data_IF_333901807205
#
_entry.id   IF_333901807205
#
_cell.length_a   1.000
_cell.length_b   1.000
_cell.length_c   1.000
_cell.angle_alpha   90.00
_cell.angle_beta   90.00
_cell.angle_gamma   90.00
#
_symmetry.space_group_name_H-M   'P 1'
#
loop_
_entity.id
_entity.type
_entity.pdbx_description
1 polymer ?
#
# COMPACT_ATOMS: atom_id res chain seq x y z
N UNK A 1 0.97 -7.25 -52.05
CA UNK A 1 2.09 -7.56 -50.95
C UNK A 1 1.36 -6.44 -49.52
N UNK A 2 0.42 -6.28 -49.50
CA UNK A 2 -0.34 -5.50 -48.31
C UNK A 2 -1.05 -6.73 -47.92
N UNK A 3 -1.72 -7.39 -47.95
CA UNK A 3 -2.61 -8.66 -47.40
C UNK A 3 -2.03 -9.70 -46.19
N UNK A 4 -0.50 -9.52 -46.85
CA UNK A 4 0.35 -10.76 -45.98
C UNK A 4 0.78 -9.70 -44.54
N UNK A 5 0.47 -8.46 -44.38
CA UNK A 5 1.09 -8.02 -43.25
C UNK A 5 -0.15 -7.47 -42.10
N UNK A 6 -1.85 -7.94 -42.92
CA UNK A 6 -2.65 -8.30 -42.20
C UNK A 6 -2.98 -9.39 -41.18
N UNK A 7 -2.48 -10.56 -41.76
CA UNK A 7 -2.52 -11.85 -41.46
C UNK A 7 -1.92 -11.90 -40.05
N UNK A 8 -0.65 -11.50 -40.16
CA UNK A 8 0.66 -11.35 -39.42
C UNK A 8 0.26 -10.88 -37.77
N UNK A 9 -1.07 -9.50 -37.73
CA UNK A 9 -1.45 -8.83 -37.08
C UNK A 9 -2.53 -9.68 -36.35
N UNK A 10 -2.90 -10.80 -36.62
CA UNK A 10 -4.62 -11.25 -35.96
C UNK A 10 -3.92 -12.79 -35.47
N UNK A 11 -3.00 -13.00 -35.73
CA UNK A 11 -2.12 -15.06 -35.21
C UNK A 11 -1.67 -14.59 -34.33
N UNK A 12 -2.08 -13.79 -33.47
CA UNK A 12 -1.13 -13.54 -31.56
C UNK A 12 -2.60 -13.61 -30.55
N UNK A 13 -3.46 -13.42 -31.03
CA UNK A 13 -4.90 -13.92 -30.46
C UNK A 13 -4.40 -15.62 -29.72
N UNK A 14 -3.37 -15.58 -28.72
CA UNK A 14 -3.78 -16.72 -28.37
C UNK A 14 -4.87 -17.16 -27.34
N UNK A 15 -5.75 -18.30 -27.48
CA UNK A 15 -6.48 -17.92 -26.76
C UNK A 15 -6.13 -18.99 -25.55
N UNK A 16 -6.32 -17.79 -24.04
CA UNK A 16 -5.70 -18.21 -22.99
C UNK A 16 -6.06 -19.53 -22.23
N UNK A 17 -5.22 -20.27 -21.73
CA UNK A 17 -5.89 -21.24 -21.23
C UNK A 17 -6.43 -20.92 -20.23
N UNK A 18 -7.68 -21.75 -19.33
CA UNK A 18 -8.36 -21.54 -18.89
C UNK A 18 -7.48 -20.92 -17.13
N UNK A 19 -6.58 -22.33 -17.13
CA UNK A 19 -5.26 -21.86 -16.01
C UNK A 19 -4.81 -20.69 -15.80
N UNK A 20 -4.25 -19.89 -17.18
CA UNK A 20 -3.54 -18.42 -17.73
C UNK A 20 -4.65 -18.01 -17.25
N UNK A 21 -6.31 -18.11 -17.54
CA UNK A 21 -7.18 -16.96 -16.78
C UNK A 21 -7.02 -16.44 -15.64
N UNK A 22 -7.27 -17.88 -14.70
CA UNK A 22 -7.32 -17.96 -13.58
C UNK A 22 -5.74 -17.31 -12.93
N UNK A 23 -4.73 -17.52 -12.94
CA UNK A 23 -3.18 -16.44 -13.04
C UNK A 23 -3.59 -15.38 -12.82
N UNK A 24 -4.06 -15.07 -14.18
CA UNK A 24 -3.90 -13.38 -14.88
C UNK A 24 -5.19 -12.93 -14.05
N UNK A 25 -6.27 -13.45 -13.53
CA UNK A 25 -7.66 -13.00 -12.83
C UNK A 25 -6.97 -13.18 -10.94
N UNK A 26 -5.95 -14.07 -10.31
CA UNK A 26 -5.22 -14.42 -9.05
C UNK A 26 -4.19 -12.69 -9.14
N UNK A 27 -3.69 -12.49 -10.23
CA UNK A 27 -2.41 -11.59 -10.06
C UNK A 27 -3.54 -10.10 -10.12
N UNK A 28 -4.35 -10.18 -10.94
CA UNK A 28 -5.50 -9.15 -10.84
C UNK A 28 -5.91 -8.48 -9.45
N UNK A 29 -6.23 -9.56 -8.48
CA UNK A 29 -6.69 -9.88 -7.54
C UNK A 29 -5.92 -9.12 -6.48
N UNK A 30 -4.57 -9.72 -6.49
CA UNK A 30 -3.34 -9.28 -5.88
C UNK A 30 -2.84 -8.41 -5.81
N UNK A 31 -2.66 -7.74 -7.36
CA UNK A 31 -2.81 -6.34 -7.65
C UNK A 31 -4.16 -5.05 -6.95
N UNK A 32 -4.86 -5.48 -6.58
CA UNK A 32 -6.08 -5.04 -5.73
C UNK A 32 -5.97 -5.38 -4.11
N UNK A 33 -5.36 -5.96 -4.00
CA UNK A 33 -5.14 -5.82 -2.48
C UNK A 33 -4.19 -5.51 -2.64
N UNK A 34 -2.98 -5.44 -3.11
CA UNK A 34 -1.94 -4.33 -3.24
C UNK A 34 -1.92 -2.83 -3.44
N UNK A 35 -3.57 -2.39 -3.87
CA UNK A 35 -3.84 -1.15 -4.24
C UNK A 35 -4.48 -0.95 -2.77
N UNK A 36 -4.31 -1.55 -1.57
CA UNK A 36 -4.78 -1.60 -0.66
C UNK A 36 -3.67 -1.96 0.60
N UNK A 37 -2.08 -1.20 0.34
CA UNK A 37 -1.14 -1.54 0.93
C UNK A 37 -1.14 -1.74 2.69
N UNK A 38 -1.54 -2.70 3.43
CA UNK A 38 -1.68 -2.61 4.99
C UNK A 38 -0.30 -3.15 5.44
N UNK A 39 0.31 -2.78 6.00
CA UNK A 39 1.44 -2.76 6.90
C UNK A 39 1.14 -2.74 8.23
N UNK A 40 2.03 -3.20 9.38
CA UNK A 40 2.13 -3.52 10.42
C UNK A 40 3.24 -2.80 10.66
N UNK A 41 3.06 -2.13 12.29
CA UNK A 41 4.60 -1.44 13.00
C UNK A 41 4.09 -1.85 14.29
N UNK A 42 5.13 -2.92 14.56
CA UNK A 42 5.45 -3.41 16.18
C UNK A 42 5.76 -2.66 17.23
N UNK A 43 4.48 -2.33 18.20
CA UNK A 43 4.78 -1.81 19.34
C UNK A 43 5.86 -1.97 20.16
N UNK A 44 6.39 -1.09 21.13
CA UNK A 44 7.53 -1.53 21.95
C UNK A 44 7.07 -2.12 23.22
N UNK A 45 5.28 -2.37 23.35
CA UNK A 45 4.44 -2.43 24.48
C UNK A 45 4.19 -3.96 24.06
N UNK A 46 4.37 -4.22 25.33
CA UNK A 46 4.01 -5.98 25.52
C UNK A 46 2.33 -6.29 26.11
N UNK A 47 1.34 -6.72 25.57
CA UNK A 47 0.37 -7.01 26.25
C UNK A 47 0.09 -7.43 27.58
N UNK A 48 -0.39 -6.52 28.69
CA UNK A 48 -0.55 -6.81 29.62
C UNK A 48 -1.98 -7.73 30.16
N UNK A 49 -2.13 -8.42 31.32
CA UNK A 49 -3.16 -9.03 31.72
C UNK A 49 -4.18 -8.42 31.99
N UNK A 50 -5.44 -8.82 31.33
CA UNK A 50 -6.56 -8.01 31.88
C UNK A 50 -7.00 -7.96 33.20
N UNK A 51 -7.69 -7.06 33.91
CA UNK A 51 -7.77 -6.60 34.87
C UNK A 51 -9.05 -7.70 35.85
N UNK A 52 -8.56 -8.08 37.00
CA UNK A 52 -9.04 -9.19 37.12
C UNK A 52 -10.90 -9.04 37.46
N UNK A 53 -11.02 -7.29 37.54
CA UNK A 53 -12.29 -6.91 37.92
C UNK A 53 -13.22 -7.16 36.50
N UNK A 54 -12.47 -6.62 35.27
CA UNK A 54 -13.04 -7.08 33.77
C UNK A 54 -13.40 -8.73 34.07
N UNK A 55 -12.56 -9.31 34.54
CA UNK A 55 -12.28 -10.61 34.14
C UNK A 55 -14.00 -11.90 34.54
N UNK A 56 -14.49 -10.37 36.33
CA UNK A 56 -15.52 -11.18 37.15
C UNK A 56 -16.62 -10.34 36.29
N UNK A 57 -16.48 -8.75 35.84
CA UNK A 57 -18.04 -8.70 35.41
C UNK A 57 -17.87 -9.35 33.96
N UNK A 58 -17.25 -9.73 33.36
CA UNK A 58 -18.11 -10.35 32.06
C UNK A 58 -18.26 -12.01 32.44
N UNK A 59 -17.81 -12.82 33.84
CA UNK A 59 -17.90 -13.96 34.32
C UNK A 59 -19.56 -13.37 34.58
N UNK A 60 -19.62 -12.27 34.92
CA UNK A 60 -21.00 -12.16 36.10
C UNK A 60 -22.27 -11.59 34.93
N UNK A 61 -22.11 -10.92 34.00
CA UNK A 61 -22.91 -10.40 32.96
C UNK A 61 -22.39 -10.68 31.40
N UNK A 62 -22.78 -12.05 30.81
CA UNK A 62 -22.23 -12.55 30.15
C UNK A 62 -22.98 -11.73 28.81
N UNK A 63 -23.81 -10.89 29.00
CA UNK A 63 -24.61 -10.32 28.25
C UNK A 63 -23.81 -8.11 27.94
N UNK A 64 -23.76 -8.63 29.01
CA UNK A 64 -22.57 -6.95 29.13
C UNK A 64 -21.51 -7.33 29.30
N UNK A 65 -20.36 -8.12 28.43
CA UNK A 65 -19.16 -8.06 28.35
C UNK A 65 -18.75 -6.78 28.09
N UNK A 66 -17.52 -6.78 28.51
CA UNK A 66 -16.31 -5.28 28.60
C UNK A 66 -15.47 -5.89 28.37
N UNK A 67 -14.86 -5.44 27.42
CA UNK A 67 -13.56 -5.54 26.51
C UNK A 67 -12.30 -4.61 27.36
N UNK A 68 -11.71 -5.05 27.60
CA UNK A 68 -10.27 -4.60 28.64
C UNK A 68 -9.60 -4.26 27.35
N UNK A 69 -8.97 -2.85 27.28
CA UNK A 69 -8.10 -2.33 26.39
C UNK A 69 -7.11 -1.78 27.11
N UNK A 70 -5.50 -1.66 27.03
CA UNK A 70 -4.75 -1.38 27.51
C UNK A 70 -4.54 0.42 27.49
N UNK A 71 -4.63 1.33 28.70
CA UNK A 71 -4.61 2.33 28.68
C UNK A 71 -3.68 2.85 28.07
N UNK A 72 -2.20 2.23 27.65
CA UNK A 72 -1.11 2.98 26.74
C UNK A 72 -1.42 3.25 25.58
N UNK A 73 -2.43 2.80 24.94
CA UNK A 73 -2.82 2.79 23.49
C UNK A 73 -3.94 3.33 23.36
N UNK A 74 -3.88 4.91 22.13
CA UNK A 74 -4.69 5.96 21.97
C UNK A 74 -5.93 5.31 21.08
N UNK A 75 -7.25 5.58 21.87
CA UNK A 75 -8.33 4.93 21.28
C UNK A 75 -9.08 4.60 19.82
N UNK A 76 -7.79 5.71 19.38
CA UNK A 76 -8.11 5.56 17.77
C UNK A 76 -7.02 4.98 16.70
N UNK A 77 -5.85 4.31 17.44
CA UNK A 77 -5.58 2.98 17.05
C UNK A 77 -5.93 1.45 16.53
N UNK A 78 -5.93 1.29 15.40
CA UNK A 78 -5.97 -0.26 14.99
C UNK A 78 -5.00 -0.74 15.43
N UNK A 79 -5.07 -1.76 16.10
CA UNK A 79 -3.99 -2.84 16.92
C UNK A 79 -4.31 -4.24 17.46
N UNK A 80 -3.38 -4.81 16.79
CA UNK A 80 -3.53 -6.10 16.69
C UNK A 80 -2.55 -6.66 17.71
N UNK A 81 -2.39 -8.37 18.45
CA UNK A 81 -1.65 -8.72 19.15
C UNK A 81 -1.03 -10.14 18.36
N UNK A 82 0.05 -9.87 18.26
CA UNK A 82 1.15 -10.66 17.49
C UNK A 82 2.25 -11.36 18.11
N UNK A 83 2.73 -12.64 17.57
CA UNK A 83 4.07 -12.95 18.61
C UNK A 83 5.18 -13.09 17.26
N UNK A 84 6.06 -12.36 18.33
CA UNK A 84 7.13 -11.66 17.13
C UNK A 84 8.37 -12.77 18.55
N UNK A 85 9.34 -13.22 17.51
CA UNK A 85 10.68 -13.80 18.13
C UNK A 85 11.55 -12.32 18.95
N UNK A 86 11.80 -11.91 19.82
CA UNK A 86 12.41 -11.26 20.26
C UNK A 86 14.27 -12.02 20.36
N UNK A 87 15.27 -11.09 19.58
CA UNK A 87 16.24 -11.57 19.16
C UNK A 87 17.52 -11.55 20.64
N UNK A 88 16.83 -10.31 21.20
CA UNK A 88 17.64 -9.93 22.76
C UNK A 88 17.44 -11.49 23.44
N UNK A 89 16.24 -11.86 23.51
CA UNK A 89 15.55 -12.59 24.65
C UNK A 89 15.68 -14.15 24.76
N UNK A 90 16.01 -13.97 22.69
CA UNK A 90 15.97 -15.84 22.85
C UNK A 90 14.64 -16.56 22.45
N UNK A 91 13.42 -15.80 22.64
CA UNK A 91 12.26 -16.03 23.28
C UNK A 91 11.20 -15.11 22.22
N UNK A 92 10.25 -16.09 22.11
CA UNK A 92 8.54 -15.61 21.40
C UNK A 92 8.25 -14.56 22.51
N UNK A 93 8.13 -13.31 21.84
CA UNK A 93 6.72 -12.51 23.02
C UNK A 93 6.06 -12.20 22.22
N UNK A 94 4.79 -12.08 22.42
CA UNK A 94 3.69 -11.32 22.00
C UNK A 94 3.93 -9.67 22.35
N UNK A 95 3.67 -9.05 21.38
CA UNK A 95 3.87 -7.77 21.12
C UNK A 95 2.23 -7.53 20.61
N UNK A 96 2.19 -5.89 20.99
CA UNK A 96 1.01 -5.12 20.24
C UNK A 96 1.42 -4.69 18.44
N UNK A 97 1.07 -4.82 17.79
CA UNK A 97 0.70 -4.39 16.39
C UNK A 97 0.27 -3.25 15.84
N UNK A 98 0.38 -2.15 15.61
CA UNK A 98 -0.30 -0.64 14.80
C UNK A 98 -0.96 -1.09 13.57
N UNK A 99 -1.57 -1.17 13.07
CA UNK A 99 -1.96 -1.70 11.69
C UNK A 99 -2.56 -0.29 10.52
N UNK A 100 -1.74 0.00 9.72
CA UNK A 100 -2.20 1.13 8.72
C UNK A 100 -2.92 0.42 7.72
N UNK A 101 -2.97 1.51 6.58
CA UNK A 101 -3.74 0.99 5.12
C UNK A 101 -3.69 1.89 4.48
N UNK A 102 -2.84 1.85 3.37
CA UNK A 102 -2.76 2.86 1.86
C UNK A 102 -3.55 2.56 1.27
N UNK A 103 -4.86 3.45 1.08
CA UNK A 103 -5.63 2.83 -0.05
C UNK A 103 -5.03 3.87 -1.36
N UNK A 104 -5.74 3.38 -2.43
CA UNK A 104 -5.90 4.25 -3.53
C UNK A 104 -5.57 6.21 -3.12
N UNK A 105 -4.63 6.47 -4.24
CA UNK A 105 -4.17 7.66 -3.47
C UNK A 105 -5.16 8.67 -4.90
N UNK A 106 -5.68 9.59 -3.40
CA UNK A 106 -6.55 10.37 -4.29
C UNK A 106 -5.79 11.68 -5.11
N UNK A 107 -6.34 12.48 -6.21
CA UNK A 107 -5.19 13.18 -6.64
C UNK A 107 -4.72 14.16 -6.12
N UNK A 108 -5.33 14.74 -5.15
CA UNK A 108 -4.93 15.77 -4.69
C UNK A 108 -3.54 15.10 -3.91
N UNK A 109 -3.84 14.49 -3.33
CA UNK A 109 -3.12 14.05 -2.40
C UNK A 109 -1.56 13.26 -3.42
N UNK A 110 -1.68 12.85 -4.91
CA UNK A 110 -0.37 12.86 -5.29
C UNK A 110 0.09 14.01 -5.63
N UNK A 111 -0.59 14.87 -5.88
CA UNK A 111 0.15 16.10 -6.58
C UNK A 111 1.20 16.63 -4.77
N UNK A 112 0.89 16.96 -3.89
CA UNK A 112 0.80 17.05 -2.67
C UNK A 112 2.38 16.08 -2.73
N UNK A 113 2.35 14.95 -2.60
CA UNK A 113 3.37 13.41 -2.77
C UNK A 113 4.74 14.12 -3.93
N UNK A 114 3.98 14.30 -5.11
CA UNK A 114 4.93 15.13 -6.18
C UNK A 114 5.65 15.84 -5.72
N UNK A 115 5.30 16.82 -4.83
CA UNK A 115 6.29 17.78 -4.56
C UNK A 115 6.66 17.47 -3.51
N UNK A 116 6.69 16.96 -2.79
CA UNK A 116 7.61 15.94 -1.23
C UNK A 116 8.80 15.20 -2.18
N UNK A 117 8.22 14.25 -3.29
CA UNK A 117 9.70 13.55 -3.90
C UNK A 117 10.25 14.79 -4.85
N UNK A 118 9.79 16.08 -5.46
CA UNK A 118 10.73 16.47 -6.12
C UNK A 118 11.84 16.85 -4.72
N UNK A 119 12.03 17.15 -4.11
CA UNK A 119 12.91 17.44 -2.89
C UNK A 119 13.98 16.20 -2.59
N UNK A 120 13.35 15.54 -2.93
CA UNK A 120 14.33 14.28 -3.00
C UNK A 120 15.33 14.09 -4.43
N UNK A 121 16.48 14.52 -4.23
CA UNK A 121 17.70 14.52 -4.97
C UNK A 121 18.23 13.06 -5.32
N UNK A 122 17.68 12.77 -6.05
CA UNK A 122 18.04 11.28 -6.49
C UNK A 122 19.15 11.44 -7.96
N UNK A 123 19.90 11.09 -7.76
CA UNK A 123 21.27 10.91 -8.69
C UNK A 123 21.39 9.58 -9.65
N UNK A 124 20.58 8.63 -10.83
CA UNK A 124 20.79 7.72 -10.62
C UNK A 124 22.13 6.88 -11.04
N UNK A 125 22.63 7.73 -11.92
CA UNK A 125 24.15 7.60 -12.39
C UNK A 125 24.88 7.34 -11.09
N UNK A 126 25.00 7.80 -9.77
CA UNK A 126 26.00 8.26 -8.55
C UNK A 126 25.67 6.78 -8.20
N UNK A 127 24.64 6.03 -7.88
CA UNK A 127 23.86 5.06 -7.16
C UNK A 127 25.04 3.48 -7.84
N UNK A 128 24.91 3.64 -8.88
CA UNK A 128 26.00 2.88 -9.48
C UNK A 128 27.41 2.68 -9.20
N UNK A 129 27.62 3.99 -9.05
CA UNK A 129 29.62 3.99 -8.92
C UNK A 129 29.33 3.96 -7.32
N UNK A 130 28.62 4.68 -6.43
CA UNK A 130 28.92 5.01 -5.04
C UNK A 130 27.91 4.70 -4.04
N UNK A 131 27.74 3.29 -4.14
CA UNK A 131 26.46 2.58 -3.30
C UNK A 131 26.26 3.07 -1.79
N UNK A 132 27.64 2.85 -1.21
CA UNK A 132 28.01 3.52 0.20
C UNK A 132 27.01 4.83 -0.02
N UNK A 133 27.76 5.35 -0.62
CA UNK A 133 27.79 6.65 0.10
C UNK A 133 26.34 7.16 -0.24
N UNK A 134 25.49 7.16 -1.49
CA UNK A 134 24.33 7.12 -2.02
C UNK A 134 23.01 6.83 -0.18
N UNK A 135 23.56 5.86 0.24
CA UNK A 135 22.84 4.78 1.47
C UNK A 135 23.20 6.10 2.57
N UNK A 136 24.42 6.66 2.83
CA UNK A 136 24.32 8.09 3.57
C UNK A 136 23.40 9.01 3.33
N UNK A 137 23.97 9.04 2.01
CA UNK A 137 22.64 10.70 1.56
C UNK A 137 21.19 9.91 2.16
N UNK A 138 20.84 8.74 1.63
CA UNK A 138 19.15 8.43 2.60
C UNK A 138 18.62 9.07 3.70
N UNK A 139 19.78 8.84 4.69
CA UNK A 139 19.16 9.52 6.28
C UNK A 139 18.98 10.76 6.08
N UNK A 140 19.43 11.63 4.99
CA UNK A 140 18.97 12.76 5.21
C UNK A 140 17.54 13.40 4.63
N UNK A 141 17.18 12.14 4.42
CA UNK A 141 15.60 12.08 3.50
C UNK A 141 15.08 11.71 4.24
N UNK A 142 15.57 10.58 5.46
CA UNK A 142 14.73 10.10 6.71
C UNK A 142 12.87 10.89 6.77
N UNK A 143 13.26 12.19 7.25
CA UNK A 143 12.54 12.99 7.87
C UNK A 143 11.33 12.94 6.51
N UNK A 144 11.82 13.43 5.47
CA UNK A 144 11.18 13.43 4.35
C UNK A 144 10.46 12.27 3.73
N UNK A 145 11.16 11.45 3.62
CA UNK A 145 10.83 9.86 3.46
C UNK A 145 9.14 9.34 4.09
N UNK A 146 9.50 9.42 5.73
CA UNK A 146 8.50 8.84 6.84
C UNK A 146 7.36 10.17 6.31
N UNK A 147 7.40 11.48 5.84
CA UNK A 147 6.59 12.60 5.57
C UNK A 147 5.66 12.08 4.36
N UNK A 148 5.99 11.23 3.51
CA UNK A 148 6.04 10.75 2.30
C UNK A 148 4.64 9.79 2.56
N UNK A 149 5.03 8.18 3.86
CA UNK A 149 4.56 7.72 3.97
C UNK A 149 3.50 8.39 4.94
N UNK A 150 3.75 9.28 5.93
CA UNK A 150 2.26 9.06 6.27
C UNK A 150 1.31 10.05 5.78
N UNK A 151 1.62 11.09 4.86
CA UNK A 151 0.54 11.51 3.42
C UNK A 151 -0.01 10.09 2.97
N UNK A 152 0.59 9.39 2.39
CA UNK A 152 0.06 8.37 1.75
C UNK A 152 -1.12 7.74 2.95
N UNK A 153 -0.49 7.53 4.19
CA UNK A 153 -1.65 6.97 4.85
C UNK A 153 -2.56 7.13 5.36
N UNK A 154 -2.59 8.99 5.87
CA UNK A 154 -3.95 9.72 5.70
C UNK A 154 -4.81 10.07 4.19
N UNK A 155 -4.15 10.07 3.44
CA UNK A 155 -4.73 10.36 2.07
C UNK A 155 -5.69 11.42 1.73
N UNK A 156 -6.20 12.54 2.52
CA UNK A 156 -6.86 13.07 2.95
C UNK A 156 -6.63 14.74 2.38
N UNK A 157 -8.09 15.46 1.60
CA UNK A 157 -7.94 16.91 1.25
C UNK A 157 -6.84 17.83 2.67
N UNK A 158 -7.40 17.38 3.83
CA UNK A 158 -6.97 18.25 4.74
C UNK A 158 -5.27 18.73 5.07
N UNK A 159 -4.57 17.63 4.36
CA UNK A 159 -3.34 17.24 4.23
C UNK A 159 -2.22 18.68 4.07
N UNK A 160 -3.32 19.34 3.14
CA UNK A 160 -2.61 20.76 2.74
C UNK A 160 -2.93 21.59 3.71
N UNK A 161 -3.80 21.67 4.61
CA UNK A 161 -4.15 22.22 6.26
C UNK A 161 -2.70 22.58 6.90
N UNK A 162 -2.37 24.04 6.99
CA UNK A 162 -1.09 23.81 8.21
C UNK A 162 -1.68 23.79 9.42
N UNK A 163 -2.73 24.06 9.94
CA UNK A 163 -3.25 23.90 11.44
C UNK A 163 -3.66 21.99 11.61
N UNK A 164 -3.33 20.85 10.59
CA UNK A 164 -4.05 19.82 10.59
C UNK A 164 -2.23 19.09 11.42
N UNK A 165 -2.36 18.46 12.16
CA UNK A 165 -0.68 18.00 12.85
C UNK A 165 -1.21 16.23 12.53
N UNK A 166 -2.13 15.66 12.00
CA UNK A 166 -1.92 14.56 11.46
C UNK A 166 -0.55 13.87 11.26
N UNK A 167 -0.52 14.71 10.30
CA UNK A 167 0.95 14.09 9.27
C UNK A 167 2.18 14.46 10.39
N UNK A 168 2.20 15.49 10.74
CA UNK A 168 3.53 15.23 11.71
C UNK A 168 3.60 14.76 12.82
N UNK A 169 2.85 13.87 13.61
CA UNK A 169 2.51 13.26 14.47
C UNK A 169 2.59 11.78 13.90
N UNK A 170 1.97 11.16 12.70
CA UNK A 170 2.22 10.21 11.84
C UNK A 170 3.66 10.00 11.27
N UNK A 171 4.41 11.21 11.27
CA UNK A 171 5.72 10.89 10.69
C UNK A 171 6.33 11.08 12.32
N UNK A 172 6.59 11.45 13.13
CA UNK A 172 7.13 11.26 13.96
C UNK A 172 6.79 9.52 14.23
N UNK A 173 5.61 8.90 14.69
CA UNK A 173 5.38 7.64 14.73
C UNK A 173 6.56 6.99 14.12
N UNK A 174 6.69 7.19 12.34
CA UNK A 174 7.29 5.84 11.89
C UNK A 174 9.03 6.40 11.86
N UNK A 175 9.01 7.66 12.17
CA UNK A 175 10.50 7.81 12.46
C UNK A 175 10.95 7.03 13.51
N UNK A 176 10.40 7.01 14.58
CA UNK A 176 10.40 6.61 15.91
C UNK A 176 10.64 4.63 16.10
N UNK A 177 9.66 4.25 15.42
CA UNK A 177 9.13 2.81 15.19
C UNK A 177 9.58 1.89 13.64
N UNK A 178 10.13 2.76 12.40
CA UNK A 178 10.44 2.25 11.41
C UNK A 178 11.66 1.90 11.23
N UNK A 179 12.33 0.90 10.50
CA UNK A 179 13.62 1.05 10.17
C UNK A 179 14.05 1.81 8.63
N UNK A 180 15.22 2.25 8.50
CA UNK A 180 15.03 3.06 7.36
C UNK A 180 14.90 2.32 6.16
N UNK A 181 15.27 1.03 5.99
CA UNK A 181 14.90 -0.26 5.28
C UNK A 181 13.34 -0.09 4.64
N UNK A 182 12.54 -0.28 6.01
CA UNK A 182 11.21 -0.21 5.87
C UNK A 182 10.47 0.73 5.11
N UNK A 183 11.44 2.22 5.80
CA UNK A 183 10.57 3.29 5.30
C UNK A 183 10.91 3.32 3.46
N UNK A 184 11.74 3.31 2.89
CA UNK A 184 12.40 2.73 2.08
C UNK A 184 11.50 1.93 0.66
N UNK A 185 10.70 1.11 1.63
CA UNK A 185 10.37 0.13 0.99
C UNK A 185 8.94 0.62 0.33
N UNK A 186 8.45 1.20 1.77
CA UNK A 186 6.98 1.97 1.37
C UNK A 186 6.91 3.23 0.82
N UNK A 187 7.92 3.96 0.59
CA UNK A 187 8.29 4.88 -0.66
C UNK A 187 8.51 4.45 -1.82
N UNK A 188 8.76 3.91 -2.08
CA UNK A 188 8.91 2.85 -3.63
C UNK A 188 7.77 1.99 -3.94
N UNK A 189 6.92 1.81 -2.75
CA UNK A 189 5.32 1.26 -3.61
C UNK A 189 4.32 2.29 -3.27
N UNK A 190 4.82 3.55 -2.63
CA UNK A 190 3.63 4.52 -2.89
C UNK A 190 3.84 5.33 -3.95
N UNK A 191 5.61 5.56 -4.49
CA UNK A 191 5.83 5.92 -5.82
C UNK A 191 5.32 5.37 -6.80
N UNK A 192 5.11 4.01 -6.85
CA UNK A 192 4.47 2.95 -7.56
C UNK A 192 2.99 3.38 -7.90
N UNK A 193 2.54 3.85 -6.31
CA UNK A 193 0.91 3.74 -6.21
C UNK A 193 0.59 5.61 -7.33
N UNK A 194 1.32 5.97 -7.18
CA UNK A 194 1.14 7.47 -8.09
C UNK A 194 1.53 7.47 -9.32
N UNK A 195 2.35 6.26 -9.66
CA UNK A 195 2.31 6.33 -11.33
C UNK A 195 1.31 5.81 -12.02
N UNK A 196 0.01 6.42 -11.56
CA UNK A 196 -1.17 6.05 -12.70
C UNK A 196 -1.47 5.48 -14.18
N UNK A 197 0.33 5.87 -15.06
CA UNK A 197 0.19 5.12 -16.13
C UNK A 197 0.69 3.91 -16.35
N UNK A 198 1.51 3.63 -15.40
CA UNK A 198 1.90 1.78 -15.29
C UNK A 198 0.56 1.08 -14.66
N UNK A 199 -0.38 2.06 -13.80
CA UNK A 199 -1.93 1.25 -13.89
C UNK A 199 -2.57 1.26 -14.95
N UNK A 200 -3.08 2.29 -15.62
CA UNK A 200 -3.88 1.84 -16.72
C UNK A 200 -2.79 1.14 -17.59
N UNK A 201 -2.16 1.02 -17.61
CA UNK A 201 -1.36 0.16 -18.82
C UNK A 201 -1.98 -1.27 -18.39
N UNK A 202 -1.49 -1.59 -16.78
CA UNK A 202 -2.18 -2.86 -16.19
C UNK A 202 -3.60 -2.88 -16.37
N UNK A 203 -4.09 -2.15 -16.13
CA UNK A 203 -5.74 -1.88 -16.10
C UNK A 203 -6.47 -2.53 -18.10
N UNK A 204 -5.87 -1.00 -18.83
CA UNK A 204 -5.96 -1.98 -20.39
C UNK A 204 -5.62 -2.65 -20.54
N UNK A 205 -4.73 -3.27 -20.38
CA UNK A 205 -4.32 -5.15 -20.81
C UNK A 205 -5.58 -5.77 -20.17
N UNK A 206 -6.17 -5.40 -19.03
CA UNK A 206 -7.06 -6.31 -18.87
C UNK A 206 -8.74 -6.26 -19.35
N UNK A 207 -8.38 -4.72 -19.76
CA UNK A 207 -9.71 -4.00 -20.62
C UNK A 207 -9.91 -4.42 -22.12
N UNK A 208 -8.49 -4.77 -22.57
CA UNK A 208 -8.59 -5.37 -24.16
C UNK A 208 -8.84 -6.61 -24.06
N UNK A 209 -9.28 -7.27 -23.28
CA UNK A 209 -9.25 -8.74 -22.76
C UNK A 209 -11.08 -8.71 -22.28
N UNK A 210 -11.69 -7.64 -22.72
CA UNK A 210 -12.82 -7.40 -22.33
C UNK A 210 -13.91 -6.66 -23.31
N UNK A 211 -13.68 -5.92 -24.34
CA UNK A 211 -14.65 -5.90 -25.37
C UNK A 211 -14.07 -5.88 -26.60
N UNK A 212 -14.87 -6.67 -26.91
CA UNK A 212 -14.92 -6.81 -28.33
C UNK A 212 -15.18 -5.83 -28.88
N UNK A 213 -14.65 -4.87 -30.10
CA UNK A 213 -14.52 -3.85 -31.26
C UNK A 213 -16.58 -4.35 -31.34
N UNK A 214 -17.14 -3.45 -31.59
CA UNK A 214 -18.66 -3.34 -32.34
C UNK A 214 -18.76 -3.79 -33.60
N UNK A 215 -19.63 -5.43 -34.08
CA UNK A 215 -18.86 -5.50 -35.82
C UNK A 215 -19.82 -4.29 -36.20
N UNK A 216 -19.02 -3.75 -37.30
CA UNK A 216 -19.62 -3.12 -38.42
C UNK A 216 -20.99 -3.72 -39.38
N UNK A 217 -21.20 -5.08 -39.25
CA UNK A 217 -21.50 -5.66 -40.35
C UNK A 217 -23.11 -5.66 -39.74
N UNK A 218 -23.78 -4.56 -39.34
CA UNK A 218 -25.74 -4.30 -39.20
C UNK A 218 -25.85 -3.48 -40.67
N UNK A 219 -25.40 -3.55 -41.47
CA UNK A 219 -26.53 -3.02 -42.19
C UNK A 219 -26.31 -4.33 -43.18
N UNK A 220 -28.03 -4.39 -43.05
CA UNK A 220 -28.91 -5.17 -43.67
C UNK A 220 -28.99 -4.86 -44.96
N UNK A 221 -28.86 -5.62 -45.90
CA UNK A 221 -29.40 -5.09 -46.88
C UNK A 221 -30.35 -5.96 -46.88
N UNK A 222 -31.60 -4.66 -47.08
CA UNK A 222 -32.60 -5.39 -48.11
C UNK A 222 -32.45 -5.88 -48.97
N UNK A 223 -32.53 -6.59 -49.68
CA UNK A 223 -32.77 -7.15 -51.10
C UNK A 223 -33.49 -6.44 -51.94
N UNK A 224 -33.51 -6.40 -53.36
CA UNK A 224 -35.04 -6.48 -54.11
C UNK A 224 -35.93 -5.90 -54.40
#
# INVERSE_FOLDING_TARGET
>A
MEDNKKEQAENEIQDLTREQRLDIEERAIQALIDLGVKFSVPLKITPGKPSKWILWWNKMFPGKAKIWRDKRIPKDWSVTTDEIPDANLGKIQTVYQRNFFIKPLYLGTIDYLRKLYLNIEYDEATIQDQPIQESKKLFKYIPLVAEIAAVAVINDPCIKDPKDKRVKELKKFFIEHLSVKRLEKLSLVISQMMNAGGFTSSIRSIKEIGTTKPRADLIEKSQA
#
